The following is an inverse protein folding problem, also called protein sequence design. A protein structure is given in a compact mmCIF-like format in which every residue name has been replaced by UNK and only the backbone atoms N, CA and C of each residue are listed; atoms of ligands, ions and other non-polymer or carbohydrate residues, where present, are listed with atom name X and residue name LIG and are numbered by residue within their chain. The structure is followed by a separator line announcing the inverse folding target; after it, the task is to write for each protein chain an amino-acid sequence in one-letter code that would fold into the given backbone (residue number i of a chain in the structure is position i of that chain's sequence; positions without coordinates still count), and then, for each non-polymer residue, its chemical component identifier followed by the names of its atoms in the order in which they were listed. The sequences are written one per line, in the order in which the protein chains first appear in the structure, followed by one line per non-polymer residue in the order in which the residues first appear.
data_IF_007028735627
#
_entry.id   IF_007028735627
#
_cell.length_a   1.000
_cell.length_b   1.000
_cell.length_c   1.000
_cell.angle_alpha   90.00
_cell.angle_beta   90.00
_cell.angle_gamma   90.00
#
_symmetry.space_group_name_H-M   'P 1'
#
loop_
_entity.id
_entity.type
_entity.pdbx_description
1 polymer ?
#
# COMPACT_ATOMS: atom_id res chain seq x y z
N UNK A 1 -4.31 -0.07 -25.93
CA UNK A 1 -3.83 -0.11 -24.44
C UNK A 1 -5.30 -0.68 -24.06
N UNK A 2 -5.26 -2.24 -23.47
CA UNK A 2 -6.04 -2.79 -22.31
C UNK A 2 -6.40 -1.81 -21.11
N UNK A 3 -7.73 -1.34 -21.13
CA UNK A 3 -7.63 0.25 -20.15
C UNK A 3 -7.49 -0.92 -18.67
N UNK A 4 -8.07 -2.11 -18.56
CA UNK A 4 -7.42 -3.60 -17.47
C UNK A 4 -6.24 -3.52 -17.15
N UNK A 5 -5.59 -3.65 -18.02
CA UNK A 5 -3.81 -4.01 -17.87
C UNK A 5 -3.13 -2.69 -17.80
N UNK A 6 -3.53 -1.95 -18.26
CA UNK A 6 -2.99 -0.54 -18.17
C UNK A 6 -3.32 0.03 -16.04
N UNK A 7 -4.50 0.06 -15.83
CA UNK A 7 -4.65 -0.06 -14.18
C UNK A 7 -3.97 -0.99 -13.36
N UNK A 8 -4.06 -1.99 -14.14
CA UNK A 8 -2.85 -3.07 -13.27
C UNK A 8 -1.81 -2.84 -12.86
N UNK A 9 -1.26 -2.19 -14.13
CA UNK A 9 0.29 -1.85 -14.28
C UNK A 9 0.62 -0.75 -13.21
N UNK A 10 -0.39 0.02 -13.38
CA UNK A 10 -0.24 1.37 -12.81
C UNK A 10 0.07 1.21 -11.51
N UNK A 11 -1.56 0.24 -10.46
CA UNK A 11 -1.21 0.34 -9.03
C UNK A 11 -0.37 -0.68 -8.83
N UNK A 12 0.51 -1.72 -9.51
CA UNK A 12 1.65 -2.79 -9.22
C UNK A 12 2.86 -1.58 -9.29
N UNK A 13 3.18 -0.88 -10.10
CA UNK A 13 4.18 0.08 -9.92
C UNK A 13 3.96 1.37 -9.05
N UNK A 14 2.85 1.75 -8.68
CA UNK A 14 3.08 2.68 -6.82
C UNK A 14 2.83 2.02 -5.79
N UNK A 15 2.46 0.45 -5.65
CA UNK A 15 2.45 -0.75 -4.68
C UNK A 15 4.20 -0.67 -4.27
N UNK A 16 4.94 -0.99 -5.55
CA UNK A 16 6.68 -0.80 -5.47
C UNK A 16 7.04 0.08 -4.57
N UNK A 17 6.88 1.11 -5.17
CA UNK A 17 7.28 2.46 -4.53
C UNK A 17 7.08 2.83 -3.53
N UNK A 18 5.58 2.52 -2.69
CA UNK A 18 5.50 2.39 -1.31
C UNK A 18 6.35 1.25 -0.38
N UNK A 19 6.19 0.35 -1.10
CA UNK A 19 6.78 -0.93 -0.47
C UNK A 19 7.94 -0.57 -0.11
N UNK A 20 8.51 -0.35 -1.08
CA UNK A 20 10.33 0.41 -0.64
C UNK A 20 10.17 2.11 0.17
N UNK A 21 8.96 2.51 0.21
CA UNK A 21 9.38 3.59 1.56
C UNK A 21 8.77 2.80 2.93
N UNK A 22 8.15 1.68 3.01
CA UNK A 22 7.90 0.79 3.99
C UNK A 22 8.85 0.49 4.67
N UNK A 23 10.04 0.07 3.84
CA UNK A 23 11.21 -0.69 3.88
C UNK A 23 12.20 0.71 4.90
N UNK A 24 12.20 2.12 4.02
CA UNK A 24 13.24 2.81 4.82
C UNK A 24 12.60 3.34 6.00
N UNK A 25 11.00 3.38 6.08
CA UNK A 25 10.39 4.09 6.99
C UNK A 25 10.94 2.59 8.75
N UNK A 26 10.72 1.32 8.08
CA UNK A 26 11.41 0.08 9.25
C UNK A 26 12.58 0.52 9.75
N UNK A 27 13.79 0.95 8.34
CA UNK A 27 15.14 1.17 8.79
C UNK A 27 15.20 1.98 9.80
N UNK A 28 14.30 3.53 9.77
CA UNK A 28 14.63 4.26 10.25
C UNK A 28 14.05 4.23 11.67
N UNK A 29 12.56 3.21 12.29
CA UNK A 29 12.44 3.30 13.48
C UNK A 29 13.54 2.39 13.89
N UNK A 30 13.94 1.49 13.76
CA UNK A 30 15.67 1.03 14.57
C UNK A 30 16.49 1.76 14.67
N UNK A 31 16.33 3.16 14.40
CA UNK A 31 16.91 4.46 15.07
C UNK A 31 16.91 5.26 16.16
N UNK A 32 15.02 5.07 15.76
CA UNK A 32 14.43 5.72 16.72
C UNK A 32 14.58 5.18 18.11
N UNK A 33 14.29 6.21 19.26
CA UNK A 33 14.40 5.79 20.79
C UNK A 33 12.82 4.77 21.09
N UNK A 34 13.55 4.12 22.18
CA UNK A 34 12.58 2.89 22.81
C UNK A 34 10.85 3.37 22.63
N UNK A 35 10.33 4.57 22.85
CA UNK A 35 8.75 4.79 23.31
C UNK A 35 8.49 5.16 21.78
N UNK A 36 9.31 5.74 20.82
CA UNK A 36 9.38 6.39 18.80
C UNK A 36 8.93 4.66 18.18
N UNK A 37 10.29 3.99 18.99
CA UNK A 37 9.62 2.39 18.14
C UNK A 37 8.72 1.81 18.55
N UNK A 38 8.07 2.12 19.57
CA UNK A 38 6.60 1.06 19.67
C UNK A 38 5.56 2.10 18.73
N UNK A 39 5.70 3.19 19.12
CA UNK A 39 4.67 3.90 17.59
C UNK A 39 4.72 3.42 16.34
N UNK A 40 6.24 3.36 15.64
CA UNK A 40 6.41 2.96 14.58
C UNK A 40 6.10 1.61 14.33
N UNK A 41 6.57 0.75 15.23
CA UNK A 41 6.19 -0.38 14.24
C UNK A 41 4.56 -0.68 14.72
N UNK A 42 3.37 -0.31 15.49
CA UNK A 42 1.91 0.28 14.76
C UNK A 42 2.03 0.46 13.61
N UNK A 43 2.31 1.46 13.50
CA UNK A 43 2.24 2.29 12.19
C UNK A 43 2.42 1.34 11.40
N UNK A 44 3.71 0.83 11.08
CA UNK A 44 4.44 -0.14 10.31
C UNK A 44 3.38 -1.56 9.74
N UNK A 45 2.95 -2.15 11.10
CA UNK A 45 2.40 -3.04 10.85
C UNK A 45 0.83 -2.75 10.40
N UNK A 46 0.30 -1.42 10.57
CA UNK A 46 -0.84 -1.25 9.65
C UNK A 46 -0.40 -0.70 8.31
N UNK A 47 0.53 -0.61 7.84
CA UNK A 47 0.84 -0.07 6.25
C UNK A 47 1.19 -1.94 5.66
N UNK A 48 1.83 -2.43 6.81
CA UNK A 48 1.55 -4.39 5.97
C UNK A 48 0.63 -5.23 5.98
N UNK A 49 0.00 -4.50 6.75
CA UNK A 49 -2.06 -5.35 6.68
C UNK A 49 -2.54 -4.93 5.20
N UNK A 50 -2.39 -3.60 5.01
CA UNK A 50 -3.09 -3.09 3.85
C UNK A 50 -2.39 -2.99 2.70
N UNK A 51 -0.66 -3.36 2.69
CA UNK A 51 -0.12 -3.68 1.43
C UNK A 51 -1.06 -4.82 1.21
N UNK A 52 -0.65 -5.65 1.97
CA UNK A 52 -1.87 -7.40 1.87
C UNK A 52 -2.82 -7.40 1.34
N UNK A 53 -4.06 -6.70 1.89
CA UNK A 53 -5.32 -6.42 1.76
C UNK A 53 -4.88 -5.64 -0.30
N UNK A 54 -4.41 -4.33 -0.28
CA UNK A 54 -4.10 -4.02 -1.81
C UNK A 54 -3.49 -5.29 -3.01
N UNK A 55 -2.80 -5.88 -2.47
CA UNK A 55 -2.29 -6.76 -3.06
C UNK A 55 -2.99 -8.18 -3.51
N UNK A 56 -3.83 -8.39 -2.54
CA UNK A 56 -4.71 -9.44 -2.42
C UNK A 56 -5.77 -9.12 -3.87
N UNK A 57 -6.40 -8.04 -3.38
CA UNK A 57 -7.37 -7.18 -4.43
C UNK A 57 -7.21 -7.16 -5.49
N UNK A 58 -5.30 -7.02 -5.89
CA UNK A 58 -5.29 -6.99 -7.61
C UNK A 58 -4.89 -8.02 -7.64
N UNK A 59 -4.75 -8.82 -7.02
CA UNK A 59 -4.41 -10.29 -7.68
C UNK A 59 -5.85 -11.22 -8.27
N UNK A 60 -7.29 -10.68 -7.47
CA UNK A 60 -8.76 -10.93 -7.89
C UNK A 60 -9.08 -9.76 -9.19
N UNK A 61 -8.96 -8.96 -8.89
CA UNK A 61 -9.02 -7.71 -9.80
C UNK A 61 -7.88 -8.64 -11.70
N UNK A 62 -6.89 -9.11 -11.47
CA UNK A 62 -6.48 -9.56 -12.37
C UNK A 62 -6.44 -10.92 -13.23
N UNK A 63 -7.28 -11.70 -12.22
CA UNK A 63 -7.96 -12.53 -12.62
C UNK A 63 -9.39 -12.60 -13.05
N UNK A 64 -9.90 -11.43 -12.89
CA UNK A 64 -11.53 -11.40 -13.13
C UNK A 64 -11.14 -11.21 -14.94
N UNK A 65 -12.31 -11.79 -15.10
CA UNK A 65 -12.94 -11.30 -16.79
C UNK A 65 -13.30 -9.77 -17.28
N UNK A 66 -13.64 -9.83 -18.53
CA UNK A 66 -13.72 -8.67 -18.64
C UNK A 66 -15.27 -7.57 -18.79
N UNK A 67 -15.90 -8.07 -18.05
CA UNK A 67 -17.53 -7.98 -17.82
C UNK A 67 -17.51 -7.48 -16.13
N UNK A 68 -16.25 -8.26 -15.85
CA UNK A 68 -16.66 -8.01 -13.92
C UNK A 68 -14.78 -6.96 -13.27
N UNK A 69 -14.31 -6.76 -13.69
CA UNK A 69 -12.82 -5.94 -13.40
C UNK A 69 -13.51 -4.66 -12.85
N UNK A 70 -14.62 -3.73 -13.78
CA UNK A 70 -15.02 -2.38 -13.87
C UNK A 70 -15.74 -2.53 -11.91
N UNK A 71 -16.40 -3.40 -11.46
CA UNK A 71 -16.51 -3.44 -9.89
C UNK A 71 -15.70 -3.89 -9.35
N UNK A 72 -14.66 -4.69 -9.84
CA UNK A 72 -13.97 -5.05 -8.48
C UNK A 72 -12.62 -3.80 -8.42
N UNK A 73 -12.46 -2.58 -9.53
CA UNK A 73 -11.88 -1.50 -9.57
C UNK A 73 -11.91 -0.75 -8.34
N UNK A 74 -13.32 -0.80 -8.15
CA UNK A 74 -13.42 0.22 -7.11
C UNK A 74 -13.08 -0.35 -5.81
N UNK A 75 -13.01 -1.43 -5.43
CA UNK A 75 -12.58 -1.86 -4.71
C UNK A 75 -10.56 -2.33 -4.24
N UNK A 76 -10.45 -2.33 -5.13
CA UNK A 76 -8.55 -2.09 -5.67
C UNK A 76 -8.51 -0.61 -5.24
N UNK A 77 -9.04 0.11 -6.08
CA UNK A 77 -9.15 1.56 -5.56
C UNK A 77 -9.20 2.25 -3.86
N UNK A 78 -10.17 1.30 -3.02
CA UNK A 78 -10.11 1.62 -2.14
C UNK A 78 -9.23 1.73 -1.16
N UNK A 79 -8.91 -0.02 -1.36
CA UNK A 79 -7.98 -0.58 -0.56
C UNK A 79 -6.28 0.34 -0.87
N UNK A 80 -6.20 0.46 -2.19
CA UNK A 80 -4.98 1.31 -2.35
C UNK A 80 -4.97 3.08 -1.89
N UNK A 81 -6.12 3.48 -1.73
CA UNK A 81 -6.35 4.77 -1.02
C UNK A 81 -5.90 4.63 0.18
N UNK A 82 -6.65 3.84 1.05
CA UNK A 82 -6.20 3.63 2.88
C UNK A 82 -4.76 3.26 2.90
N UNK A 83 -3.87 2.65 1.53
CA UNK A 83 -2.83 2.18 1.85
C UNK A 83 -1.84 3.43 2.20
N UNK A 84 -2.00 3.74 0.73
CA UNK A 84 -1.14 5.22 0.19
C UNK A 84 -1.23 6.39 1.39
N UNK A 85 -3.01 6.65 2.07
CA UNK A 85 -2.87 7.43 2.62
C UNK A 85 -2.16 7.43 4.24
N UNK A 86 -1.86 5.97 4.58
CA UNK A 86 -1.54 5.25 6.00
C UNK A 86 0.26 5.52 5.61
N UNK A 87 0.65 5.17 4.24
CA UNK A 87 2.48 5.60 3.96
C UNK A 87 2.41 6.94 4.54
N UNK A 88 1.45 7.71 3.90
CA UNK A 88 1.76 9.32 3.49
C UNK A 88 1.62 9.97 5.16
N UNK A 89 0.66 9.62 5.79
CA UNK A 89 0.50 9.82 7.25
C UNK A 89 1.67 9.55 8.34
N UNK A 90 2.14 8.08 8.37
CA UNK A 90 3.86 7.76 8.75
C UNK A 90 4.64 8.47 7.99
N UNK A 91 4.71 8.97 7.13
CA UNK A 91 6.31 9.21 6.18
C UNK A 91 5.99 11.04 6.49
N UNK A 92 5.13 11.52 6.90
CA UNK A 92 4.83 13.12 7.92
C UNK A 92 5.86 13.33 9.30
N UNK A 93 5.37 12.10 9.60
CA UNK A 93 5.81 11.83 11.27
C UNK A 93 6.91 11.75 11.44
N UNK A 94 7.67 11.08 10.25
CA UNK A 94 8.89 10.63 10.16
C UNK A 94 9.90 11.84 9.64
N UNK A 95 9.16 12.75 9.02
CA UNK A 95 9.95 13.98 8.59
C UNK A 95 10.40 15.48 9.71
N UNK A 96 9.39 14.94 10.73
CA UNK A 96 9.19 16.16 12.13
C UNK A 96 9.67 15.37 12.80
#
# INVERSE_FOLDING_TARGET
MNTKEDYQQKIQAELELTQVKITELKARAKLASADERVSYKEHIHDMEQKLATTKTKLKVFSEAGDEAWEELKSGVDTAWKSFSASVQKASDKFKT
#
